data_IF_778853392190
#
_entry.id   IF_778853392190
#
_cell.length_a   1.000
_cell.length_b   1.000
_cell.length_c   1.000
_cell.angle_alpha   90.00
_cell.angle_beta   90.00
_cell.angle_gamma   90.00
#
_symmetry.space_group_name_H-M   'P 1'
#
loop_
_entity.id
_entity.type
_entity.pdbx_description
1 polymer ?
#
# COMPACT_ATOMS: atom_id res chain seq x y z
N UNK A 1 -9.97 6.81 -15.63
CA UNK A 1 -9.69 5.75 -14.57
C UNK A 1 -9.40 6.31 -13.57
N UNK A 2 -10.34 5.81 -12.63
CA UNK A 2 -9.76 6.07 -11.20
C UNK A 2 -9.13 5.23 -10.39
N UNK A 3 -7.90 5.57 -9.75
CA UNK A 3 -6.72 4.77 -9.27
C UNK A 3 -7.09 4.79 -7.98
N UNK A 4 -7.24 4.06 -7.04
CA UNK A 4 -7.01 3.51 -5.39
C UNK A 4 -5.66 3.06 -4.96
N UNK A 5 -5.06 3.87 -3.76
CA UNK A 5 -4.17 3.04 -3.67
C UNK A 5 -4.49 2.65 -1.89
N UNK A 6 -4.21 1.22 -2.18
CA UNK A 6 -5.06 0.13 -0.98
C UNK A 6 -3.45 -0.87 -0.49
N UNK A 7 -3.71 -1.43 0.92
CA UNK A 7 -2.76 -2.64 1.31
C UNK A 7 -3.76 -3.99 0.45
N UNK A 8 -2.41 -4.36 -0.20
CA UNK A 8 -3.30 -6.21 -0.22
C UNK A 8 -2.66 -7.02 0.28
N UNK A 9 -3.42 -8.38 0.78
CA UNK A 9 -2.45 -9.16 1.54
C UNK A 9 -1.76 -9.87 0.40
N UNK A 10 -0.25 -10.48 1.18
CA UNK A 10 0.66 -11.26 0.32
C UNK A 10 0.73 -12.68 1.00
N UNK A 11 -0.50 -13.16 0.63
CA UNK A 11 -0.24 -14.70 1.05
C UNK A 11 -0.38 -14.71 2.68
N UNK A 12 -0.68 -16.11 3.24
CA UNK A 12 -0.42 -16.37 4.21
C UNK A 12 0.89 -16.94 4.92
N UNK A 13 1.82 -16.72 5.81
CA UNK A 13 2.91 -17.16 6.08
C UNK A 13 2.65 -18.21 7.42
N UNK A 14 3.51 -19.37 7.46
CA UNK A 14 3.37 -20.04 8.03
C UNK A 14 3.03 -20.09 9.58
N UNK A 15 3.50 -18.97 9.94
CA UNK A 15 3.41 -18.36 11.24
C UNK A 15 2.03 -17.78 11.44
N UNK A 16 1.21 -17.38 10.41
CA UNK A 16 -0.47 -16.84 10.66
C UNK A 16 -0.05 -15.39 10.58
N UNK A 17 0.75 -15.05 10.10
CA UNK A 17 1.07 -13.55 10.10
C UNK A 17 0.93 -13.18 8.36
N UNK A 18 0.54 -12.13 8.08
CA UNK A 18 -0.02 -11.85 7.05
C UNK A 18 1.00 -10.12 6.62
N UNK A 19 1.53 -10.62 5.14
CA UNK A 19 2.26 -9.40 4.95
C UNK A 19 1.42 -8.54 3.82
N UNK A 20 1.86 -7.65 3.62
CA UNK A 20 0.75 -6.60 2.97
C UNK A 20 1.42 -5.77 1.83
N UNK A 21 1.39 -5.50 0.32
CA UNK A 21 2.07 -4.39 -0.20
C UNK A 21 1.01 -3.12 -0.21
N UNK A 22 1.42 -2.24 -0.48
CA UNK A 22 1.00 -0.95 -0.85
C UNK A 22 0.83 -0.85 -2.38
N UNK A 23 -0.37 -0.89 -2.86
CA UNK A 23 -0.71 -1.02 -4.66
C UNK A 23 -1.42 0.51 -4.78
N UNK A 24 -1.22 0.55 -6.30
CA UNK A 24 -1.92 1.15 -7.04
C UNK A 24 -3.13 0.19 -7.77
N UNK A 25 -4.18 0.32 -7.42
CA UNK A 25 -5.07 -0.67 -8.80
C UNK A 25 -6.46 0.12 -8.89
N UNK A 26 -7.09 -0.16 -10.02
CA UNK A 26 -7.93 0.41 -10.79
C UNK A 26 -9.65 0.00 -9.54
N UNK A 27 -10.00 1.34 -9.41
CA UNK A 27 -11.45 1.27 -8.57
C UNK A 27 -12.00 -0.29 -9.47
N UNK A 28 -12.30 -0.25 -10.82
CA UNK A 28 -13.48 -0.95 -11.43
C UNK A 28 -12.20 -2.47 -11.49
N UNK A 29 -11.54 -2.37 -11.01
CA UNK A 29 -10.61 -4.16 -11.48
C UNK A 29 -11.72 -4.98 -9.83
N UNK A 30 -11.83 -5.98 -10.73
CA UNK A 30 -12.02 -7.06 -10.09
C UNK A 30 -11.85 -7.63 -8.89
N UNK A 31 -12.25 -8.14 -7.80
CA UNK A 31 -11.45 -8.46 -6.32
C UNK A 31 -9.96 -9.33 -6.88
N UNK A 32 -10.05 -10.12 -7.97
CA UNK A 32 -8.38 -10.51 -8.76
C UNK A 32 -7.57 -9.77 -9.31
N UNK A 33 -8.25 -9.09 -9.98
CA UNK A 33 -7.62 -7.62 -10.85
C UNK A 33 -6.09 -7.87 -10.11
N UNK A 34 -5.37 -7.34 -11.03
CA UNK A 34 -3.79 -7.60 -11.10
C UNK A 34 -3.89 -5.89 -10.73
N UNK A 35 -2.74 -5.80 -9.70
CA UNK A 35 -2.56 -3.80 -9.23
C UNK A 35 -1.75 -3.52 -10.61
N UNK A 36 -2.28 -2.37 -10.57
CA UNK A 36 -1.00 -1.86 -11.54
C UNK A 36 0.28 -1.22 -11.25
N UNK A 37 0.68 -0.92 -10.11
CA UNK A 37 1.87 -0.60 -9.86
C UNK A 37 2.27 -1.05 -8.32
N UNK A 38 3.38 -1.84 -7.78
CA UNK A 38 3.82 -1.74 -6.15
C UNK A 38 4.27 -0.93 -6.26
N UNK A 39 3.80 -0.17 -4.80
CA UNK A 39 4.37 1.19 -4.07
C UNK A 39 5.07 1.06 -3.12
N UNK A 40 4.65 -0.20 -2.24
CA UNK A 40 5.84 -0.44 -0.90
C UNK A 40 5.44 -1.77 -0.22
N UNK A 41 5.76 -1.59 0.70
CA UNK A 41 5.70 -3.01 1.73
C UNK A 41 5.11 -2.98 2.83
N UNK A 42 4.08 -3.72 3.61
CA UNK A 42 3.93 -3.53 5.22
C UNK A 42 3.69 -4.39 5.65
N UNK A 43 4.67 -4.52 7.32
CA UNK A 43 4.55 -5.94 7.94
C UNK A 43 4.22 -5.57 9.17
N UNK A 44 3.18 -5.60 9.47
CA UNK A 44 2.72 -5.45 10.89
C UNK A 44 3.36 -6.35 11.90
N UNK A 45 3.97 -7.59 11.90
CA UNK A 45 3.96 -8.50 12.99
C UNK A 45 5.46 -8.25 13.33
N UNK A 46 6.10 -7.21 12.82
CA UNK A 46 7.07 -7.01 13.44
C UNK A 46 7.11 -5.65 14.53
N UNK A 47 8.19 -5.81 15.78
CA UNK A 47 8.12 -4.90 15.91
C UNK A 47 9.51 -4.52 16.59
N UNK A 48 9.83 -2.65 15.98
CA UNK A 48 8.40 -2.36 15.35
C UNK A 48 7.92 -2.49 13.68
N UNK A 49 7.05 -2.48 13.74
CA UNK A 49 6.08 -2.60 12.20
C UNK A 49 6.92 -1.85 11.35
N UNK A 50 6.60 -3.00 10.17
CA UNK A 50 8.24 -2.43 8.82
C UNK A 50 7.11 -2.08 7.83
N UNK A 51 7.10 -0.29 7.45
CA UNK A 51 6.69 -0.13 6.60
C UNK A 51 7.84 0.59 5.51
N UNK A 52 7.68 0.04 4.06
CA UNK A 52 8.72 0.79 2.91
C UNK A 52 7.76 1.27 1.94
N UNK A 53 8.10 2.23 1.41
CA UNK A 53 6.90 3.15 0.38
C UNK A 53 7.65 3.95 -0.47
N UNK A 54 7.41 3.47 -1.68
CA UNK A 54 8.38 4.40 -3.05
C UNK A 54 8.05 5.55 -2.51
N UNK A 55 8.00 6.59 -2.27
CA UNK A 55 7.65 7.94 -2.36
C UNK A 55 7.19 8.54 -3.49
N UNK A 56 8.58 8.50 -4.79
CA UNK A 56 8.22 9.00 -5.64
C UNK A 56 7.24 8.47 -6.61
N UNK A 57 6.85 7.08 -6.53
CA UNK A 57 5.85 6.29 -7.07
C UNK A 57 4.74 6.59 -6.90
N UNK A 58 4.99 7.06 -5.49
CA UNK A 58 3.58 7.39 -4.86
C UNK A 58 3.22 8.92 -5.16
N UNK A 59 3.73 9.48 -5.11
CA UNK A 59 4.26 10.93 -5.47
C UNK A 59 3.14 11.20 -7.20
N UNK A 60 3.52 10.24 -7.85
CA UNK A 60 3.42 10.53 -9.40
C UNK A 60 1.59 9.86 -9.42
N UNK A 61 1.62 9.00 -8.89
CA UNK A 61 0.05 8.62 -8.73
C UNK A 61 -0.67 9.53 -7.70
N UNK A 62 -0.70 9.82 -6.84
CA UNK A 62 -1.02 11.11 -6.46
C UNK A 62 -1.44 12.38 -7.68
N UNK A 63 -0.36 12.79 -8.29
CA UNK A 63 -0.62 14.09 -9.43
C UNK A 63 -1.55 13.73 -10.11
N UNK A 64 -1.69 11.73 -10.83
CA UNK A 64 -2.67 11.57 -11.82
C UNK A 64 -4.05 11.09 -10.71
N UNK A 65 -4.28 11.56 -10.30
CA UNK A 65 -5.96 11.16 -9.28
C UNK A 65 -5.95 10.68 -8.38
N UNK A 66 -4.70 9.64 -8.07
CA UNK A 66 -5.36 8.78 -7.52
C UNK A 66 -5.36 9.04 -5.90
N UNK A 67 -6.38 7.93 -5.47
CA UNK A 67 -6.51 8.08 -3.95
C UNK A 67 -6.43 7.13 -2.74
N UNK A 68 -5.74 7.88 -1.49
CA UNK A 68 -5.09 6.86 -0.63
C UNK A 68 -6.36 6.51 0.30
N UNK A 69 -5.95 4.63 0.27
CA UNK A 69 -7.14 4.48 1.52
C UNK A 69 -6.57 5.09 2.71
N UNK A 70 -7.82 5.14 3.64
CA UNK A 70 -7.31 5.79 5.00
C UNK A 70 -6.16 4.72 6.03
N UNK A 71 -6.24 3.48 5.67
CA UNK A 71 -4.93 3.19 6.47
C UNK A 71 -3.83 3.46 5.88
N UNK A 72 -3.57 3.49 4.58
CA UNK A 72 -2.57 3.78 3.74
C UNK A 72 -2.56 5.11 3.97
N UNK A 73 -2.97 6.03 4.22
CA UNK A 73 -3.09 7.32 4.45
C UNK A 73 -2.08 7.53 6.00
N UNK A 74 -2.79 6.47 6.77
CA UNK A 74 -2.03 6.99 8.03
C UNK A 74 -0.84 6.27 8.26
N UNK A 75 -0.52 5.15 7.44
CA UNK A 75 0.84 4.79 7.42
C UNK A 75 1.86 6.09 6.39
N UNK A 76 1.44 6.59 5.74
CA UNK A 76 2.20 7.55 4.89
C UNK A 76 2.32 8.93 6.22
N UNK A 77 1.42 9.32 6.86
CA UNK A 77 1.18 10.05 7.91
C UNK A 77 2.71 9.78 8.79
N UNK A 78 2.50 8.37 9.68
CA UNK A 78 3.79 8.09 10.32
C UNK A 78 5.03 8.20 9.33
N UNK A 79 5.22 7.90 8.65
CA UNK A 79 6.47 7.53 8.21
C UNK A 79 7.10 8.80 7.70
N UNK A 80 6.31 10.02 7.63
CA UNK A 80 6.48 11.69 7.33
C UNK A 80 6.77 12.05 8.93
N UNK A 81 6.37 11.72 9.85
CA UNK A 81 6.55 12.34 11.10
C UNK A 81 8.03 11.48 11.95
N UNK A 82 8.42 10.18 11.12
CA UNK A 82 9.44 9.72 11.72
C UNK A 82 10.73 9.85 11.21
N UNK A 83 10.66 10.94 9.94
CA UNK A 83 11.82 11.71 9.12
C UNK A 83 11.56 13.19 9.69
#
# INVERSE_FOLDING_TARGET
MEVRIRLQKVGKSANKHYNYRVVAISKKAARQAMHLEILGHYDPSRKPPVVSINREKLEQWIKKGARMSDTVRSLVTKLKKEN
#
